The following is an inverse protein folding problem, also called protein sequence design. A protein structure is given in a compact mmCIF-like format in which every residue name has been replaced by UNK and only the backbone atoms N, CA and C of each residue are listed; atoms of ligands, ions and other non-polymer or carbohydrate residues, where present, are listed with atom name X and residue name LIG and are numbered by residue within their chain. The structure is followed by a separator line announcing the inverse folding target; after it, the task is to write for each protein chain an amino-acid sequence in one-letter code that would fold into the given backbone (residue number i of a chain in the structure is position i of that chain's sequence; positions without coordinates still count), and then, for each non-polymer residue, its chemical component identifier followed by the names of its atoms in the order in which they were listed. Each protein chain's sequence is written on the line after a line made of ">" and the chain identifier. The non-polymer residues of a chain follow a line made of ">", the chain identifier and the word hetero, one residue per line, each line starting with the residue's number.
data_IF_218374900288
#
_entry.id   IF_218374900288
#
_cell.length_a   1.000
_cell.length_b   1.000
_cell.length_c   1.000
_cell.angle_alpha   90.00
_cell.angle_beta   90.00
_cell.angle_gamma   90.00
#
_symmetry.space_group_name_H-M   'P 1'
#
loop_
_entity.id
_entity.type
_entity.pdbx_description
1 polymer ?
#
# COMPACT_ATOMS: atom_id res chain seq x y z
N UNK A 1 -5.04 -15.80 -21.76
CA UNK A 1 -4.77 -15.30 -20.49
C UNK A 1 -6.34 -15.31 -20.00
N UNK A 2 -6.93 -15.70 -19.00
CA UNK A 2 -7.80 -15.13 -17.70
C UNK A 2 -7.76 -13.95 -16.99
N UNK A 3 -8.74 -13.49 -16.77
CA UNK A 3 -8.68 -11.82 -15.94
C UNK A 3 -9.96 -12.29 -14.99
N UNK A 4 -9.66 -12.64 -13.67
CA UNK A 4 -11.31 -12.41 -13.10
C UNK A 4 -11.70 -10.42 -12.73
N UNK A 5 -12.93 -10.15 -12.22
CA UNK A 5 -13.61 -9.16 -12.11
C UNK A 5 -12.07 -8.57 -11.53
N UNK A 6 -11.77 -6.62 -11.32
CA UNK A 6 -10.74 -6.03 -10.45
C UNK A 6 -9.29 -6.74 -10.59
N UNK A 7 -9.32 -7.54 -11.50
CA UNK A 7 -7.55 -8.05 -11.82
C UNK A 7 -6.76 -7.43 -13.21
N UNK A 8 -5.61 -6.80 -13.27
CA UNK A 8 -5.09 -5.99 -14.32
C UNK A 8 -3.85 -6.90 -14.97
N UNK A 9 -3.59 -7.65 -15.55
CA UNK A 9 -2.20 -7.92 -16.31
C UNK A 9 -1.15 -6.59 -17.24
N UNK A 10 -0.32 -6.54 -16.45
CA UNK A 10 0.54 -5.46 -17.03
C UNK A 10 1.91 -6.34 -18.24
N UNK A 11 1.71 -6.24 -19.09
CA UNK A 11 2.07 -7.09 -20.66
C UNK A 11 3.56 -6.48 -20.91
N UNK A 12 4.43 -6.45 -21.18
CA UNK A 12 6.06 -6.02 -21.72
C UNK A 12 6.19 -7.67 -23.05
N UNK A 13 6.61 -6.75 -23.91
CA UNK A 13 7.08 -7.59 -24.77
C UNK A 13 8.61 -7.03 -25.04
N UNK A 14 9.13 -7.85 -24.75
CA UNK A 14 11.15 -7.83 -25.04
C UNK A 14 11.56 -6.56 -23.95
N UNK A 15 10.93 -6.17 -22.38
CA UNK A 15 11.49 -5.19 -22.29
C UNK A 15 10.32 -3.71 -22.38
N UNK A 16 9.70 -3.86 -23.50
CA UNK A 16 9.00 -2.92 -23.95
C UNK A 16 7.41 -2.99 -23.62
N UNK A 17 6.87 -1.77 -22.68
CA UNK A 17 5.76 -1.88 -22.44
C UNK A 17 4.69 -2.09 -23.24
N UNK A 18 3.59 -2.82 -23.47
CA UNK A 18 2.81 -2.69 -24.41
C UNK A 18 1.52 -2.12 -24.46
N UNK A 19 1.16 -2.18 -22.75
CA UNK A 19 -0.71 -2.31 -22.46
C UNK A 19 -0.55 -3.05 -21.17
N UNK A 20 -1.95 -2.45 -20.76
CA UNK A 20 -2.47 -2.87 -19.42
C UNK A 20 -3.91 -3.80 -19.97
N UNK A 21 -3.99 -4.82 -19.45
CA UNK A 21 -5.40 -5.99 -19.78
C UNK A 21 -6.58 -5.39 -18.76
N UNK A 22 -7.14 -4.53 -19.10
CA UNK A 22 -8.26 -4.89 -17.75
C UNK A 22 -9.51 -5.20 -18.08
N UNK A 23 -10.44 -5.39 -16.51
CA UNK A 23 -11.46 -5.99 -17.04
C UNK A 23 -11.90 -8.17 -17.25
N UNK A 24 -12.63 -8.31 -16.82
CA UNK A 24 -13.22 -9.35 -16.28
C UNK A 24 -13.25 -10.30 -18.25
N UNK A 25 -12.24 -11.83 -17.95
CA UNK A 25 -12.62 -12.49 -19.07
C UNK A 25 -11.44 -12.89 -19.75
N UNK A 26 -11.35 -13.86 -20.76
CA UNK A 26 -10.70 -14.61 -21.32
C UNK A 26 -9.74 -13.65 -22.82
N UNK A 27 -8.65 -13.15 -23.35
CA UNK A 27 -7.90 -12.66 -23.49
C UNK A 27 -6.87 -13.16 -24.25
N UNK A 28 -6.73 -13.41 -25.76
CA UNK A 28 -5.71 -13.33 -26.28
C UNK A 28 -4.78 -12.78 -26.23
N UNK A 29 -3.44 -13.20 -26.14
CA UNK A 29 -2.06 -12.53 -26.06
C UNK A 29 -1.07 -12.88 -26.78
N UNK A 30 -0.14 -12.38 -27.07
CA UNK A 30 0.98 -13.02 -27.94
C UNK A 30 2.07 -13.55 -26.96
N UNK A 31 2.18 -14.98 -27.46
CA UNK A 31 2.81 -15.60 -26.76
C UNK A 31 4.16 -15.74 -26.22
N UNK A 32 5.51 -14.34 -26.72
CA UNK A 32 6.31 -13.48 -26.21
C UNK A 32 6.11 -12.60 -25.46
N UNK A 33 5.02 -12.10 -25.23
CA UNK A 33 4.19 -11.30 -24.00
C UNK A 33 4.62 -11.98 -22.52
N UNK A 34 5.57 -10.94 -21.76
CA UNK A 34 5.70 -11.55 -20.36
C UNK A 34 4.78 -10.96 -19.34
N UNK A 35 4.71 -10.99 -18.19
CA UNK A 35 3.39 -9.90 -17.64
C UNK A 35 4.54 -9.69 -16.02
N UNK A 36 4.74 -9.35 -15.47
CA UNK A 36 5.09 -8.41 -14.36
C UNK A 36 4.12 -7.67 -12.98
N UNK A 37 4.47 -8.55 -11.90
CA UNK A 37 3.90 -7.65 -10.67
C UNK A 37 5.03 -7.34 -9.70
N UNK A 38 5.95 -6.35 -9.51
CA UNK A 38 6.99 -6.40 -8.69
C UNK A 38 6.54 -6.85 -7.48
N UNK A 39 5.27 -6.46 -6.91
CA UNK A 39 4.62 -6.26 -5.54
C UNK A 39 4.23 -8.09 -5.52
N UNK A 40 4.62 -8.61 -5.86
CA UNK A 40 3.95 -10.03 -5.97
C UNK A 40 4.19 -11.00 -4.79
N UNK A 41 5.44 -10.87 -4.16
CA UNK A 41 5.84 -11.61 -3.36
C UNK A 41 5.87 -10.75 -1.98
N UNK A 42 5.57 -9.41 -2.00
CA UNK A 42 5.68 -8.44 -0.93
C UNK A 42 4.26 -9.09 -0.06
N UNK A 43 4.01 -9.23 1.18
CA UNK A 43 3.23 -9.60 2.21
C UNK A 43 3.52 -8.32 3.64
N UNK A 44 2.59 -7.04 3.49
CA UNK A 44 2.76 -6.57 4.16
C UNK A 44 1.22 -5.85 5.77
N UNK A 45 0.92 -7.76 5.37
CA UNK A 45 -0.74 -7.59 6.98
C UNK A 45 -1.84 -7.10 6.28
N UNK A 46 -2.16 -6.89 4.91
CA UNK A 46 -2.84 -6.24 4.22
C UNK A 46 -4.01 -7.20 3.52
N UNK A 47 -5.06 -6.69 3.78
CA UNK A 47 -6.22 -7.52 2.98
C UNK A 47 -6.37 -7.83 1.83
N UNK A 48 -4.94 -7.61 1.11
CA UNK A 48 -5.35 -8.07 -0.03
C UNK A 48 -4.12 -9.03 -0.25
N UNK A 49 -3.45 -9.22 0.56
CA UNK A 49 -2.15 -10.18 0.74
C UNK A 49 -2.91 -11.72 1.06
N UNK A 50 -3.96 -11.96 0.47
CA UNK A 50 -4.61 -13.24 0.62
C UNK A 50 -3.82 -14.12 -0.13
N UNK A 51 -3.43 -15.20 0.69
CA UNK A 51 -2.48 -16.40 0.02
C UNK A 51 -3.29 -17.24 -0.75
N UNK A 52 -3.46 -17.47 -1.97
CA UNK A 52 -3.51 -18.35 -2.96
C UNK A 52 -3.49 -19.32 -2.54
N UNK A 53 -3.18 -19.69 -1.20
CA UNK A 53 -3.06 -21.07 -0.76
C UNK A 53 -3.50 -21.98 -0.39
N UNK A 54 -3.44 -23.06 -1.41
CA UNK A 54 -4.01 -24.42 -0.62
C UNK A 54 -3.19 -24.56 0.34
N UNK A 55 -3.29 -24.56 1.31
CA UNK A 55 -2.73 -25.09 2.89
C UNK A 55 -3.09 -26.61 2.79
N UNK A 56 -3.06 -27.13 1.86
CA UNK A 56 -3.26 -28.67 1.56
C UNK A 56 -1.99 -29.64 0.98
N UNK A 57 -1.24 -29.09 -0.25
CA UNK A 57 -0.74 -29.78 -0.71
C UNK A 57 1.30 -29.33 -0.51
N UNK A 58 1.14 -28.85 0.43
CA UNK A 58 2.97 -28.41 1.08
C UNK A 58 3.51 -29.58 1.83
N UNK A 59 2.99 -30.53 2.15
CA UNK A 59 2.81 -32.06 3.22
C UNK A 59 3.16 -32.98 2.07
N UNK A 60 3.14 -33.07 1.19
CA UNK A 60 2.77 -33.86 0.20
C UNK A 60 3.95 -33.82 -0.88
N UNK A 61 4.00 -32.58 -1.51
CA UNK A 61 5.28 -31.95 -1.51
C UNK A 61 6.56 -32.31 -1.17
N UNK A 62 6.62 -32.20 0.25
CA UNK A 62 7.89 -32.23 0.97
C UNK A 62 8.21 -33.95 1.07
N UNK A 63 7.40 -34.46 0.97
CA UNK A 63 7.89 -36.73 1.10
C UNK A 63 8.16 -36.91 -0.25
N UNK A 64 8.21 -36.05 -1.57
CA UNK A 64 8.56 -36.41 -2.83
C UNK A 64 9.83 -35.71 -3.38
N UNK A 65 10.67 -36.08 -2.80
CA UNK A 65 12.15 -35.72 -3.32
C UNK A 65 12.18 -34.93 -4.40
N UNK A 66 11.56 -34.53 -5.18
CA UNK A 66 11.62 -33.95 -6.37
C UNK A 66 12.19 -32.56 -6.65
N UNK A 67 12.86 -32.20 -6.79
CA UNK A 67 13.83 -31.06 -6.92
C UNK A 67 13.73 -30.31 -8.30
N UNK A 68 12.02 -29.94 -8.55
CA UNK A 68 10.95 -29.01 -9.15
C UNK A 68 11.14 -27.73 -9.09
N UNK A 69 12.08 -26.74 -8.85
CA UNK A 69 12.14 -25.12 -7.72
C UNK A 69 10.49 -25.05 -8.81
N UNK A 70 9.11 -25.31 -7.86
CA UNK A 70 8.21 -24.28 -8.11
C UNK A 70 8.14 -23.58 -7.64
N UNK A 71 8.83 -22.04 -8.50
CA UNK A 71 8.39 -20.71 -8.16
C UNK A 71 7.13 -20.86 -7.54
N UNK A 72 7.12 -20.68 -6.32
CA UNK A 72 6.13 -20.34 -5.67
C UNK A 72 5.62 -18.33 -5.83
N UNK A 73 5.12 -18.78 -7.44
CA UNK A 73 5.24 -17.48 -8.16
C UNK A 73 4.14 -16.63 -7.80
N UNK A 74 4.41 -15.58 -7.29
CA UNK A 74 3.59 -14.61 -6.37
C UNK A 74 2.60 -14.37 -7.92
N UNK A 75 1.34 -13.77 -7.90
CA UNK A 75 0.47 -13.40 -8.60
C UNK A 75 0.58 -12.40 -9.58
N UNK A 76 1.30 -12.65 -10.94
CA UNK A 76 1.50 -12.05 -11.89
C UNK A 76 0.78 -10.65 -12.24
N UNK A 77 -1.10 -10.75 -11.69
CA UNK A 77 -1.61 -10.01 -11.59
C UNK A 77 -1.87 -8.95 -10.71
N UNK A 78 -2.59 -7.79 -11.11
CA UNK A 78 -2.49 -6.80 -10.30
C UNK A 78 -3.69 -6.45 -9.70
N UNK A 79 -4.16 -6.57 -8.16
CA UNK A 79 -5.52 -6.57 -8.04
C UNK A 79 -5.86 -4.90 -8.01
N UNK A 80 -7.40 -4.56 -8.63
CA UNK A 80 -7.34 -3.33 -8.82
C UNK A 80 -8.43 -2.90 -7.30
N UNK A 81 -9.00 -4.12 -6.62
CA UNK A 81 -10.20 -3.75 -5.37
C UNK A 81 -9.43 -2.88 -4.24
N UNK A 82 -10.03 -2.00 -3.71
CA UNK A 82 -9.51 -1.31 -2.58
C UNK A 82 -9.35 -2.53 -1.74
N UNK A 83 -7.57 -2.21 -0.70
CA UNK A 83 -7.00 -2.58 0.01
C UNK A 83 -6.70 -2.34 1.44
N UNK A 84 -6.47 -2.63 2.74
CA UNK A 84 -6.15 -1.64 3.80
C UNK A 84 -5.03 -2.34 4.26
N UNK A 85 -4.13 -1.43 4.35
CA UNK A 85 -3.03 -1.19 4.77
C UNK A 85 -3.28 -1.06 6.49
N UNK A 86 -2.89 -1.89 7.51
CA UNK A 86 -2.88 -1.73 8.58
C UNK A 86 -1.46 -1.43 9.02
N UNK A 87 -1.08 -0.44 9.60
CA UNK A 87 0.24 0.06 9.72
C UNK A 87 0.57 -0.16 11.45
N UNK A 88 1.60 -0.56 11.54
CA UNK A 88 2.03 -0.84 12.84
C UNK A 88 2.18 0.22 14.16
N UNK A 89 1.78 -0.15 15.24
CA UNK A 89 1.73 1.17 15.83
C UNK A 89 3.27 1.99 15.88
N UNK A 90 3.54 2.71 15.95
CA UNK A 90 4.62 3.50 16.08
C UNK A 90 4.96 4.24 17.83
N UNK A 91 5.70 4.51 18.13
CA UNK A 91 6.25 5.52 19.42
C UNK A 91 6.89 6.90 18.45
N UNK A 92 6.19 7.71 18.66
CA UNK A 92 6.10 9.40 17.78
C UNK A 92 6.19 10.23 19.09
N UNK A 93 7.77 11.27 19.14
CA UNK A 93 7.19 12.14 20.16
C UNK A 93 6.30 13.61 19.50
N UNK A 94 5.37 13.95 19.79
CA UNK A 94 4.47 15.04 20.08
C UNK A 94 5.14 16.13 20.05
N UNK A 95 4.75 17.59 19.41
CA UNK A 95 5.58 18.62 19.40
C UNK A 95 5.83 19.10 20.29
N UNK A 96 5.55 18.32 21.70
CA UNK A 96 6.20 18.71 22.99
C UNK A 96 6.97 18.05 23.83
N UNK A 97 7.04 16.90 22.69
CA UNK A 97 8.05 16.09 22.98
C UNK A 97 7.67 14.35 23.99
N UNK A 98 6.32 14.47 24.07
CA UNK A 98 5.59 13.52 24.82
C UNK A 98 5.56 12.32 23.71
N UNK A 99 6.21 10.59 24.38
CA UNK A 99 6.17 9.57 23.69
C UNK A 99 4.41 9.70 23.28
N UNK A 100 3.77 9.07 22.05
CA UNK A 100 2.50 9.05 21.78
C UNK A 100 2.70 7.48 20.79
N UNK A 101 2.03 6.56 21.17
CA UNK A 101 1.94 5.57 20.17
C UNK A 101 0.33 5.41 19.11
N UNK A 102 1.18 5.70 18.20
CA UNK A 102 -0.11 5.97 17.20
C UNK A 102 0.07 4.99 15.98
N UNK A 103 -1.23 4.29 15.50
CA UNK A 103 -1.45 3.40 14.15
C UNK A 103 -2.45 4.06 13.62
N UNK A 104 -2.19 3.79 12.15
CA UNK A 104 -2.89 4.35 11.21
C UNK A 104 -3.58 2.90 10.35
N UNK A 105 -4.74 2.89 10.21
CA UNK A 105 -5.10 1.71 8.77
C UNK A 105 -5.66 3.03 7.72
N UNK A 106 -5.11 2.42 6.75
CA UNK A 106 -5.41 3.44 5.19
C UNK A 106 -5.93 2.33 4.01
N UNK A 107 -6.74 2.75 3.42
CA UNK A 107 -7.53 1.87 2.59
C UNK A 107 -6.72 2.85 1.23
N UNK A 108 -6.26 1.82 -0.07
CA UNK A 108 -6.12 2.22 -1.11
C UNK A 108 -6.35 1.11 -1.85
N UNK A 109 -6.19 1.70 -3.36
CA UNK A 109 -6.58 0.85 -4.21
C UNK A 109 -5.39 1.41 -5.69
N UNK A 110 -4.66 0.68 -6.64
CA UNK A 110 -4.10 0.92 -7.40
C UNK A 110 -5.16 1.29 -8.86
N UNK A 111 -4.58 2.36 -9.26
CA UNK A 111 -5.74 3.51 -10.42
C UNK A 111 -4.62 2.92 -11.63
N UNK A 112 -3.35 3.50 -11.63
CA UNK A 112 -2.23 3.27 -12.94
C UNK A 112 -1.71 2.11 -12.50
N UNK A 113 -1.97 1.16 -13.06
CA UNK A 113 -1.36 -0.17 -13.04
C UNK A 113 0.07 -0.04 -13.78
N UNK A 114 0.32 1.10 -15.02
CA UNK A 114 1.62 1.38 -15.55
C UNK A 114 2.48 2.20 -14.48
N UNK A 115 2.15 3.12 -14.28
CA UNK A 115 2.95 3.81 -12.87
C UNK A 115 3.14 2.71 -11.86
N UNK A 116 2.09 2.30 -11.33
CA UNK A 116 2.64 1.04 -9.92
C UNK A 116 3.87 0.13 -10.50
N UNK A 117 3.50 -0.45 -11.54
CA UNK A 117 4.85 -1.28 -11.61
C UNK A 117 6.57 -0.68 -12.62
N UNK A 118 6.33 0.40 -13.47
CA UNK A 118 7.26 1.20 -13.81
C UNK A 118 7.98 2.23 -13.46
N UNK A 119 7.41 2.64 -12.36
CA UNK A 119 7.76 3.96 -11.12
C UNK A 119 8.09 3.81 -10.13
N UNK A 120 7.87 2.39 -9.67
CA UNK A 120 8.45 2.42 -8.03
C UNK A 120 8.36 0.72 -8.40
N UNK A 121 9.76 0.62 -7.09
CA UNK A 121 10.10 -0.74 -7.76
C UNK A 121 9.18 -1.77 -6.90
N UNK A 122 8.49 -1.92 -5.80
CA UNK A 122 7.09 -2.04 -4.63
C UNK A 122 6.49 -1.21 -4.56
N UNK A 123 5.51 -0.93 -5.02
CA UNK A 123 4.00 -0.26 -4.62
C UNK A 123 3.65 -0.32 -3.09
N UNK A 124 3.48 -1.92 -3.00
CA UNK A 124 3.07 -1.61 -1.85
C UNK A 124 4.34 -1.45 -0.79
N UNK A 125 5.11 -1.89 -0.84
CA UNK A 125 6.50 -1.05 -0.20
C UNK A 125 6.67 0.25 0.06
N UNK A 126 6.68 0.84 -0.62
CA UNK A 126 6.65 2.14 -1.24
C UNK A 126 5.43 3.01 -0.55
N UNK A 127 4.14 2.84 -0.48
CA UNK A 127 2.64 3.43 -0.03
C UNK A 127 3.06 2.69 1.81
N UNK A 128 3.98 1.84 2.44
CA UNK A 128 4.08 1.89 3.77
C UNK A 128 5.03 2.58 4.53
N UNK A 129 6.14 2.82 3.63
CA UNK A 129 7.21 3.93 3.67
C UNK A 129 6.23 5.87 3.80
N UNK A 130 5.58 5.80 2.82
CA UNK A 130 5.08 6.73 2.88
C UNK A 130 3.68 7.22 3.80
N UNK A 131 3.46 5.91 4.61
CA UNK A 131 2.17 5.98 5.31
C UNK A 131 3.06 6.33 6.52
N UNK A 132 4.00 5.63 6.81
CA UNK A 132 5.24 5.76 8.33
C UNK A 132 5.54 7.38 8.17
N UNK A 133 5.91 7.78 7.41
CA UNK A 133 6.89 9.26 7.09
C UNK A 133 5.49 10.12 7.10
N UNK A 134 4.45 10.03 6.33
CA UNK A 134 3.29 11.07 6.53
C UNK A 134 3.10 10.95 8.16
N UNK A 135 2.82 10.20 8.36
CA UNK A 135 2.27 9.89 9.76
C UNK A 135 3.78 10.51 11.24
N UNK A 136 4.71 10.19 10.77
CA UNK A 136 5.42 10.92 11.60
C UNK A 136 5.47 12.40 11.17
N UNK A 137 5.59 12.77 10.28
CA UNK A 137 5.37 14.97 10.01
C UNK A 137 4.36 15.06 10.54
N UNK A 138 2.92 14.47 10.45
CA UNK A 138 1.94 15.23 10.94
C UNK A 138 1.62 14.85 12.43
N UNK A 139 2.58 14.45 13.02
CA UNK A 139 2.42 13.77 14.36
C UNK A 139 3.32 15.06 15.28
N UNK A 140 4.32 14.95 14.65
CA UNK A 140 5.50 16.20 15.28
C UNK A 140 4.58 17.38 15.06
N UNK A 141 3.91 17.85 14.61
CA UNK A 141 2.93 18.97 14.12
C UNK A 141 2.35 19.32 15.13
N UNK A 142 1.47 18.16 15.53
CA UNK A 142 0.53 18.40 16.56
C UNK A 142 0.63 18.16 17.97
N UNK A 143 -0.05 18.69 19.21
CA UNK A 143 0.18 18.18 20.45
C UNK A 143 -0.60 16.98 20.68
N UNK A 144 0.12 15.96 21.95
CA UNK A 144 -1.38 14.88 21.86
C UNK A 144 -2.60 14.98 22.97
N UNK A 145 -2.04 16.23 23.40
CA UNK A 145 -3.60 16.89 24.07
C UNK A 145 -3.18 18.58 24.45
N UNK A 146 -4.47 19.41 24.06
CA UNK A 146 -4.40 20.71 24.26
C UNK A 146 -5.03 21.60 25.59
N UNK A 147 -4.71 22.17 26.57
CA UNK A 147 -4.97 22.62 27.28
C UNK A 147 -6.34 23.78 27.06
N UNK A 148 -7.60 24.19 27.44
CA UNK A 148 -8.08 24.79 26.38
C UNK A 148 -7.24 26.72 26.67
N UNK A 149 -7.36 26.96 25.91
CA UNK A 149 -6.42 28.37 25.63
C UNK A 149 -5.10 28.20 24.95
N UNK A 150 -4.61 26.97 24.98
CA UNK A 150 -2.52 27.11 24.31
C UNK A 150 -2.56 27.10 22.59
N UNK A 151 -2.65 28.57 22.62
CA UNK A 151 -1.80 28.37 21.35
C UNK A 151 -0.17 27.94 20.65
N UNK A 152 -0.03 26.47 20.17
CA UNK A 152 1.24 25.84 19.72
C UNK A 152 1.78 26.14 18.78
N UNK A 153 0.71 26.77 17.31
CA UNK A 153 1.26 27.07 16.23
C UNK A 153 1.49 28.84 16.51
N UNK A 154 1.67 29.47 17.35
CA UNK A 154 2.19 30.74 17.08
C UNK A 154 0.64 31.92 16.19
N UNK A 155 -0.45 31.59 15.81
CA UNK A 155 -1.02 32.08 14.83
C UNK A 155 -2.31 32.80 15.69
N UNK A 156 -2.22 33.09 16.87
CA UNK A 156 -2.69 34.07 17.97
C UNK A 156 -4.42 33.28 17.94
N UNK A 157 -4.64 32.19 17.60
CA UNK A 157 -5.83 31.04 17.99
C UNK A 157 -5.39 30.28 18.92
N UNK A 158 -6.28 29.81 19.89
CA UNK A 158 -6.32 28.65 20.52
C UNK A 158 -6.81 27.13 19.25
N UNK A 159 -5.17 26.19 20.15
CA UNK A 159 -5.45 25.37 18.90
C UNK A 159 -6.77 24.42 18.91
N UNK A 160 -7.61 24.71 17.80
CA UNK A 160 -8.55 23.45 17.57
C UNK A 160 -7.65 22.01 17.10
N UNK A 161 -6.76 22.31 16.89
CA UNK A 161 -5.88 20.76 16.58
C UNK A 161 -5.08 20.30 17.86
N UNK A 162 -5.57 19.31 18.31
CA UNK A 162 -4.92 18.01 19.01
C UNK A 162 -5.06 16.87 18.85
N UNK A 163 -4.17 16.13 18.23
CA UNK A 163 -4.36 14.39 18.40
C UNK A 163 -5.40 13.88 18.76
N UNK A 164 -5.99 13.81 19.77
CA UNK A 164 -6.95 13.42 20.83
C UNK A 164 -8.63 14.18 20.02
N UNK A 165 -8.00 15.87 20.29
CA UNK A 165 -9.64 16.62 19.85
C UNK A 165 -9.60 16.63 18.47
N UNK A 166 -9.00 16.64 17.48
CA UNK A 166 -9.04 16.67 16.18
C UNK A 166 -8.86 16.17 15.39
N UNK A 167 -8.75 14.26 15.58
CA UNK A 167 -8.43 13.37 15.27
C UNK A 167 -8.87 13.38 13.33
N UNK A 168 -10.02 13.45 13.28
CA UNK A 168 -10.58 14.26 11.88
C UNK A 168 -9.86 14.76 10.89
N UNK A 169 -9.59 15.96 11.14
CA UNK A 169 -8.67 17.18 10.37
C UNK A 169 -6.81 16.73 10.24
N UNK A 170 -6.66 15.85 11.78
CA UNK A 170 -5.14 15.24 11.94
C UNK A 170 -5.30 14.06 10.24
N UNK A 171 -6.43 13.24 10.42
CA UNK A 171 -6.52 11.79 9.39
C UNK A 171 -6.62 12.84 8.29
N UNK A 172 -7.34 13.99 7.96
CA UNK A 172 -7.44 14.54 6.34
C UNK A 172 -5.94 15.01 6.20
N UNK A 173 -5.71 15.69 6.71
CA UNK A 173 -4.03 16.05 6.75
C UNK A 173 -3.11 14.82 5.80
N UNK A 174 -2.99 14.15 6.81
CA UNK A 174 -2.65 12.53 6.87
C UNK A 174 -2.59 11.92 5.31
N UNK A 175 -4.02 11.87 5.09
CA UNK A 175 -4.48 11.53 4.10
C UNK A 175 -4.16 12.03 2.51
N UNK A 176 -4.20 13.64 3.36
CA UNK A 176 -3.87 14.59 1.66
C UNK A 176 -2.17 14.35 1.30
N UNK A 177 -1.43 14.26 2.42
CA UNK A 177 0.11 14.12 2.29
C UNK A 177 0.57 13.00 1.82
N UNK A 178 0.10 11.48 1.78
CA UNK A 178 0.02 10.76 1.39
C UNK A 178 -0.10 10.36 0.48
N UNK A 179 -1.46 10.84 -0.23
CA UNK A 179 -1.93 11.03 -1.75
C UNK A 179 -1.35 11.83 -2.19
N UNK A 180 -0.28 13.00 -2.28
CA UNK A 180 0.70 13.50 -2.69
C UNK A 180 1.60 12.88 -3.43
N UNK A 181 2.29 12.23 -2.55
CA UNK A 181 3.44 11.19 -2.06
C UNK A 181 3.16 9.96 -3.47
N UNK A 182 2.02 9.61 -2.82
CA UNK A 182 1.78 7.94 -3.73
C UNK A 182 0.79 8.00 -5.34
N UNK A 183 0.58 9.27 -5.89
CA UNK A 183 0.09 9.46 -7.22
C UNK A 183 0.96 9.19 -8.12
N UNK A 184 1.95 9.70 -7.97
CA UNK A 184 3.56 8.92 -8.82
C UNK A 184 3.42 7.85 -9.09
N UNK A 185 3.42 6.96 -8.06
CA UNK A 185 3.45 5.37 -8.23
C UNK A 185 1.85 4.91 -8.68
N UNK A 186 0.74 5.69 -8.95
CA UNK A 186 -0.42 5.18 -9.35
C UNK A 186 -1.64 4.92 -8.77
N UNK A 187 -1.43 5.02 -7.11
CA UNK A 187 -1.91 4.75 -6.14
C UNK A 187 -2.93 5.85 -5.68
N UNK A 188 -3.99 5.49 -4.98
CA UNK A 188 -5.25 6.36 -4.19
C UNK A 188 -6.18 5.62 -3.20
#
# INVERSE_FOLDING_TARGET
>A
RVLKPQEALVLTLFGKYIGTLKGEGFYWVNPFCSSFNPAAKTKLNQSGDVDGGHKGTDLLAAMQGASAAVEVGGSKKISLKIMTLNNSRQKINDCLGNPVEIGIAVMWRVTDTAKAVFNVDNYKEYLSLQCDAALRNIVRVYPYDVAPNVDTTGDGQADEGSLRGSSEVVAARIRDEIQAKVADAGLE
#
